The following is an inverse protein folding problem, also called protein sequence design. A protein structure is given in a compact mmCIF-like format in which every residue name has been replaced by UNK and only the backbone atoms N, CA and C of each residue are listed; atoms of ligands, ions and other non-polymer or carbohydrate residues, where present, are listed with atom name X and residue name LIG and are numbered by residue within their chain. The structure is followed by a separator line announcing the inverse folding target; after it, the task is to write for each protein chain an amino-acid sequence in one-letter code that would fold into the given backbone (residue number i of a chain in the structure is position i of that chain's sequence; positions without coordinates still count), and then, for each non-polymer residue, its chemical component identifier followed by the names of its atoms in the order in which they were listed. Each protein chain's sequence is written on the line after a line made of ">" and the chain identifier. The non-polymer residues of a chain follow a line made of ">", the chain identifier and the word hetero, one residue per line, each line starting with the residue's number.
data_IF_690105484971
#
_entry.id   IF_690105484971
#
_cell.length_a   1.000
_cell.length_b   1.000
_cell.length_c   1.000
_cell.angle_alpha   90.00
_cell.angle_beta   90.00
_cell.angle_gamma   90.00
#
_symmetry.space_group_name_H-M   'P 1'
#
loop_
_entity.id
_entity.type
_entity.pdbx_description
1 polymer ?
#
# COMPACT_ATOMS: atom_id res chain seq x y z
N UNK A 1 29.76 0.44 -0.04
CA UNK A 1 30.06 0.32 1.42
C UNK A 1 28.60 0.12 1.97
N UNK A 2 28.64 -1.25 2.30
CA UNK A 2 27.52 -2.26 2.70
C UNK A 2 28.37 -2.87 3.88
N UNK A 3 28.45 -2.97 5.17
CA UNK A 3 28.43 -3.59 6.26
C UNK A 3 27.77 -3.54 7.36
N UNK A 4 26.54 -2.94 7.51
CA UNK A 4 25.32 -2.46 8.65
C UNK A 4 24.06 -2.98 7.96
N UNK A 5 23.99 -3.35 7.18
CA UNK A 5 22.85 -4.65 7.18
C UNK A 5 22.47 -5.74 8.23
N UNK A 6 23.91 -6.09 8.48
CA UNK A 6 24.28 -7.72 9.59
C UNK A 6 23.90 -7.32 10.57
N UNK A 7 23.69 -5.48 11.17
CA UNK A 7 24.02 -5.46 12.48
C UNK A 7 22.31 -4.97 12.81
N UNK A 8 21.81 -4.31 11.99
CA UNK A 8 20.31 -4.34 12.00
C UNK A 8 19.68 -5.83 11.87
N UNK A 9 19.99 -6.73 11.24
CA UNK A 9 19.36 -7.81 11.07
C UNK A 9 19.60 -8.75 12.49
N UNK A 10 20.96 -8.48 13.41
CA UNK A 10 21.24 -8.77 14.11
C UNK A 10 20.61 -8.19 15.84
N UNK A 11 20.12 -6.91 15.59
CA UNK A 11 19.34 -6.14 16.63
C UNK A 11 18.09 -6.37 16.96
N UNK A 12 17.09 -6.67 15.47
CA UNK A 12 15.78 -7.15 15.57
C UNK A 12 15.73 -8.68 16.62
N UNK A 13 17.11 -9.76 16.38
CA UNK A 13 16.76 -10.92 17.16
C UNK A 13 16.88 -10.63 18.23
N UNK A 14 17.91 -9.95 18.70
CA UNK A 14 18.22 -9.74 20.54
C UNK A 14 17.30 -8.80 21.01
N UNK A 15 16.31 -7.94 20.95
CA UNK A 15 15.20 -7.47 21.73
C UNK A 15 13.97 -8.75 21.67
N UNK A 16 13.70 -9.59 20.73
CA UNK A 16 12.85 -10.54 21.06
C UNK A 16 13.57 -12.03 22.22
N UNK A 17 14.93 -12.20 22.06
CA UNK A 17 15.27 -12.86 23.36
C UNK A 17 15.28 -12.41 24.88
N UNK A 18 15.47 -11.00 24.81
CA UNK A 18 15.42 -10.18 26.07
C UNK A 18 14.43 -10.33 26.59
N UNK A 19 12.41 -9.99 25.78
CA UNK A 19 11.70 -9.97 26.36
C UNK A 19 11.24 -11.23 26.94
N UNK A 20 11.84 -12.48 25.66
CA UNK A 20 11.40 -13.91 26.48
C UNK A 20 11.89 -14.17 27.81
N UNK A 21 13.53 -13.97 28.01
CA UNK A 21 14.47 -14.11 28.98
C UNK A 21 13.92 -13.01 30.42
N UNK A 22 13.01 -11.97 30.34
CA UNK A 22 12.44 -11.22 31.01
C UNK A 22 11.09 -11.57 31.72
N UNK A 23 10.25 -12.70 30.68
CA UNK A 23 9.17 -13.27 31.28
C UNK A 23 9.39 -14.27 31.73
N UNK A 24 10.09 -15.08 31.49
CA UNK A 24 11.09 -16.78 31.64
C UNK A 24 12.07 -16.78 33.07
N UNK A 25 12.55 -15.19 33.20
CA UNK A 25 13.63 -15.18 34.20
C UNK A 25 13.15 -14.09 35.36
N UNK A 26 12.27 -12.70 34.88
CA UNK A 26 12.05 -12.27 35.66
C UNK A 26 10.62 -12.38 36.69
N UNK A 27 10.09 -13.81 36.44
CA UNK A 27 8.97 -14.55 37.11
C UNK A 27 9.90 -15.41 38.34
N UNK A 28 11.17 -15.70 38.05
CA UNK A 28 12.14 -16.05 38.95
C UNK A 28 11.77 -15.35 40.81
N UNK A 29 11.54 -14.32 40.56
CA UNK A 29 11.22 -13.51 42.04
C UNK A 29 10.10 -13.75 42.44
N UNK A 30 9.41 -14.17 41.71
CA UNK A 30 7.60 -13.58 42.23
C UNK A 30 7.11 -15.07 42.40
N UNK A 31 6.12 -14.75 43.60
CA UNK A 31 5.24 -16.27 43.88
C UNK A 31 4.45 -17.17 43.57
N UNK A 32 4.57 -17.41 41.60
CA UNK A 32 4.38 -18.04 41.07
C UNK A 32 4.74 -19.50 40.56
N UNK A 33 3.77 -20.77 40.88
CA UNK A 33 4.45 -21.88 40.49
C UNK A 33 4.51 -21.76 39.26
N UNK A 34 5.57 -22.20 38.59
CA UNK A 34 6.77 -22.35 37.56
C UNK A 34 5.80 -22.73 36.09
N UNK A 35 4.83 -23.76 36.52
CA UNK A 35 3.69 -24.20 35.29
C UNK A 35 3.09 -22.96 34.38
N UNK A 36 2.60 -22.17 35.56
CA UNK A 36 1.75 -21.07 34.66
C UNK A 36 2.80 -19.90 34.46
N UNK A 37 3.14 -20.04 34.68
CA UNK A 37 4.65 -18.43 33.93
C UNK A 37 5.12 -19.54 32.32
N UNK A 38 5.15 -21.04 32.33
CA UNK A 38 5.30 -21.74 30.99
C UNK A 38 4.47 -21.35 30.27
N UNK A 39 3.44 -21.60 30.79
CA UNK A 39 1.97 -21.89 30.47
C UNK A 39 1.62 -20.20 29.59
N UNK A 40 1.51 -19.26 30.06
CA UNK A 40 1.58 -17.90 29.95
C UNK A 40 2.62 -17.85 28.59
N UNK A 41 3.85 -18.05 29.30
CA UNK A 41 4.90 -17.77 27.86
C UNK A 41 4.89 -18.18 26.74
N UNK A 42 3.81 -19.63 26.46
CA UNK A 42 3.28 -20.41 25.86
C UNK A 42 2.20 -19.78 25.32
N UNK A 43 1.35 -19.21 25.74
CA UNK A 43 0.78 -18.44 25.15
C UNK A 43 0.56 -17.38 24.59
N UNK A 44 1.59 -16.81 24.82
CA UNK A 44 1.98 -15.22 24.84
C UNK A 44 2.62 -15.68 22.96
N UNK A 45 3.62 -15.88 23.23
CA UNK A 45 4.59 -17.12 22.00
C UNK A 45 3.46 -17.08 21.03
N UNK A 46 2.72 -18.00 21.33
CA UNK A 46 1.97 -18.53 20.19
C UNK A 46 0.59 -17.59 19.55
N UNK A 47 -0.04 -16.33 20.84
CA UNK A 47 -0.69 -15.47 20.41
C UNK A 47 0.21 -14.62 19.08
N UNK A 48 0.70 -13.84 19.33
CA UNK A 48 1.89 -13.07 18.93
C UNK A 48 2.65 -13.88 17.41
N UNK A 49 2.64 -15.02 17.27
CA UNK A 49 3.22 -15.75 16.02
C UNK A 49 2.06 -15.73 15.39
N UNK A 50 0.81 -16.26 15.65
CA UNK A 50 -0.54 -16.29 14.92
C UNK A 50 -0.60 -14.66 14.11
N UNK A 51 -0.53 -13.79 15.17
CA UNK A 51 -1.14 -12.74 14.53
C UNK A 51 -0.21 -11.74 13.46
N UNK A 52 1.42 -11.97 13.60
CA UNK A 52 2.65 -11.69 12.89
C UNK A 52 2.12 -12.89 11.11
N UNK A 53 2.26 -14.00 11.50
CA UNK A 53 1.49 -14.96 10.58
C UNK A 53 0.32 -14.76 9.32
N UNK A 54 -0.52 -13.79 10.64
CA UNK A 54 -2.42 -13.54 10.23
C UNK A 54 -1.47 -12.68 8.52
N UNK A 55 -2.37 -13.50 7.37
CA UNK A 55 -1.99 -13.25 6.43
C UNK A 55 -3.01 -11.60 5.95
N UNK A 56 -2.50 -10.49 6.72
CA UNK A 56 -2.88 -9.16 6.08
C UNK A 56 -3.50 -8.85 4.13
N UNK A 57 -4.37 -9.87 3.81
CA UNK A 57 -4.41 -9.84 2.68
C UNK A 57 -5.88 -8.58 2.47
N UNK A 58 -5.68 -7.92 3.51
CA UNK A 58 -7.03 -6.49 3.90
C UNK A 58 -6.51 -5.36 2.63
N UNK A 59 -5.59 -5.78 1.82
CA UNK A 59 -4.68 -4.49 0.78
C UNK A 59 -4.71 -5.01 -0.33
N UNK A 60 -4.91 -6.41 -0.52
CA UNK A 60 -4.46 -7.29 -2.06
C UNK A 60 -5.36 -6.71 -2.89
N UNK A 61 -5.17 -5.99 -3.71
CA UNK A 61 -5.35 -5.44 -4.96
C UNK A 61 -5.43 -6.71 -6.08
N UNK A 62 -6.34 -7.47 -6.31
CA UNK A 62 -6.57 -8.44 -7.50
C UNK A 62 -6.38 -7.70 -8.86
N UNK A 63 -5.36 -7.89 -9.40
CA UNK A 63 -5.17 -7.24 -10.94
C UNK A 63 -6.09 -7.40 -11.75
N UNK A 64 -6.29 -6.43 -12.33
CA UNK A 64 -8.01 -6.33 -13.47
C UNK A 64 -7.09 -6.95 -14.59
N UNK A 65 -5.46 -7.57 -15.26
CA UNK A 65 -5.16 -8.27 -16.15
C UNK A 65 -4.04 -8.81 -15.57
N UNK A 66 -4.19 -10.41 -15.60
CA UNK A 66 -2.82 -11.18 -15.29
C UNK A 66 -1.93 -10.75 -16.01
N UNK A 67 -0.51 -10.18 -14.74
CA UNK A 67 1.23 -9.68 -15.30
C UNK A 67 1.44 -10.19 -15.94
N UNK A 68 1.56 -12.05 -16.19
CA UNK A 68 2.19 -12.65 -16.85
C UNK A 68 1.29 -12.34 -18.50
N UNK A 69 0.11 -12.04 -18.66
CA UNK A 69 -0.61 -12.24 -19.72
C UNK A 69 -1.09 -11.02 -20.32
N UNK A 70 -0.41 -9.66 -20.57
CA UNK A 70 -0.95 -8.51 -20.76
C UNK A 70 -1.75 -8.21 -22.13
N UNK A 71 -1.41 -9.58 -22.67
CA UNK A 71 -0.98 -9.13 -24.44
C UNK A 71 -1.75 -10.29 -25.36
N UNK A 72 -2.94 -10.03 -26.05
CA UNK A 72 -3.21 -11.47 -26.82
C UNK A 72 -2.96 -11.22 -28.42
N UNK A 73 -2.37 -12.15 -29.07
CA UNK A 73 -1.90 -12.30 -30.53
C UNK A 73 -3.40 -12.01 -31.39
N UNK A 74 -3.09 -11.34 -32.46
CA UNK A 74 -4.10 -11.19 -33.34
C UNK A 74 -3.70 -12.29 -34.34
N UNK A 75 -4.92 -12.74 -35.85
CA UNK A 75 -4.71 -13.63 -36.72
C UNK A 75 -3.59 -12.92 -37.74
N UNK A 76 -3.19 -11.75 -37.55
CA UNK A 76 -2.80 -10.74 -38.51
C UNK A 76 -1.34 -10.11 -37.96
N UNK A 77 -0.74 -11.25 -37.03
CA UNK A 77 0.39 -10.78 -35.93
C UNK A 77 0.51 -9.63 -35.02
N UNK A 78 -0.06 -8.76 -35.06
CA UNK A 78 -0.57 -8.03 -34.37
C UNK A 78 -1.23 -8.41 -32.83
N UNK A 79 -0.41 -7.53 -31.63
CA UNK A 79 -0.77 -7.42 -30.58
C UNK A 79 -2.06 -6.93 -29.49
N UNK A 80 -3.14 -6.98 -29.35
CA UNK A 80 -4.00 -6.51 -28.19
C UNK A 80 -3.86 -6.58 -26.72
N UNK A 81 -4.53 -5.31 -26.22
CA UNK A 81 -4.52 -5.69 -24.96
C UNK A 81 -5.61 -6.67 -24.38
N UNK A 82 -5.01 -7.55 -23.31
CA UNK A 82 -6.52 -8.91 -22.72
C UNK A 82 -7.30 -8.63 -21.97
N UNK A 83 -7.38 -6.91 -21.69
CA UNK A 83 -8.19 -6.11 -21.00
C UNK A 83 -9.34 -6.02 -22.07
N UNK A 84 -9.28 -6.01 -23.63
CA UNK A 84 -10.28 -5.44 -24.62
C UNK A 84 -11.06 -6.84 -25.25
N UNK A 85 -12.66 -6.74 -24.33
CA UNK A 85 -13.24 -8.17 -24.03
C UNK A 85 -13.83 -8.31 -26.22
N UNK A 86 -14.09 -7.57 -26.95
CA UNK A 86 -14.38 -7.50 -27.85
C UNK A 86 -13.15 -7.64 -29.19
N UNK A 87 -11.59 -7.12 -28.83
CA UNK A 87 -11.43 -7.52 -29.93
C UNK A 87 -11.22 -6.04 -30.62
N UNK A 88 -12.19 -5.02 -29.92
CA UNK A 88 -12.22 -3.31 -30.80
C UNK A 88 -11.51 -2.45 -30.01
N UNK A 89 -10.79 -1.61 -30.50
CA UNK A 89 -10.19 -0.35 -29.99
C UNK A 89 -11.42 0.46 -29.39
N UNK A 90 -11.43 0.67 -27.36
CA UNK A 90 -11.76 1.27 -26.79
C UNK A 90 -11.86 3.18 -27.13
N UNK A 91 -12.85 3.60 -27.95
CA UNK A 91 -12.56 4.90 -28.16
C UNK A 91 -13.00 6.38 -27.25
N UNK A 92 -13.67 5.78 -26.26
CA UNK A 92 -13.80 6.42 -25.12
C UNK A 92 -13.80 5.47 -23.27
N UNK A 93 -13.35 5.74 -22.88
CA UNK A 93 -13.84 4.83 -21.18
C UNK A 93 -15.44 4.90 -20.39
N UNK A 94 -15.62 6.18 -21.09
CA UNK A 94 -17.17 6.41 -20.43
C UNK A 94 -17.69 7.66 -21.38
N UNK A 95 -19.30 7.02 -21.74
CA UNK A 95 -20.03 8.04 -22.56
C UNK A 95 -19.72 9.48 -22.43
N UNK A 96 -19.98 9.91 -21.32
CA UNK A 96 -19.97 10.89 -20.96
C UNK A 96 -18.85 11.73 -20.62
N UNK A 97 -17.62 11.27 -21.11
CA UNK A 97 -16.33 11.69 -20.68
C UNK A 97 -15.40 11.26 -21.88
N UNK A 98 -15.24 12.28 -22.94
CA UNK A 98 -14.63 12.31 -24.32
C UNK A 98 -13.09 13.06 -24.30
N UNK A 99 -12.92 14.00 -23.00
CA UNK A 99 -11.90 14.70 -23.45
C UNK A 99 -11.16 14.63 -21.55
N UNK A 100 -10.43 14.78 -21.72
CA UNK A 100 -9.32 14.65 -20.08
C UNK A 100 -10.07 15.89 -19.13
N UNK A 101 -10.79 16.97 -19.47
CA UNK A 101 -11.09 18.02 -18.90
C UNK A 101 -12.86 17.17 -18.21
N UNK A 102 -13.56 16.69 -19.20
CA UNK A 102 -14.88 15.90 -18.74
C UNK A 102 -14.50 14.72 -17.94
N UNK A 103 -13.47 14.43 -18.21
CA UNK A 103 -13.02 13.16 -16.89
C UNK A 103 -13.02 13.42 -15.82
N UNK A 104 -12.29 14.75 -15.35
CA UNK A 104 -11.77 15.20 -14.40
C UNK A 104 -13.02 15.88 -13.38
N UNK A 105 -13.94 16.31 -14.19
CA UNK A 105 -14.89 17.50 -13.86
C UNK A 105 -16.30 15.84 -13.40
N UNK A 106 -16.23 14.24 -14.01
CA UNK A 106 -16.71 13.31 -13.49
C UNK A 106 -16.34 13.17 -12.66
N UNK A 107 -15.04 12.64 -12.45
CA UNK A 107 -14.29 12.55 -11.10
C UNK A 107 -14.60 12.91 -9.72
N UNK A 108 -14.91 14.84 -9.82
CA UNK A 108 -15.11 15.66 -9.21
C UNK A 108 -16.77 15.18 -8.75
N UNK A 109 -17.41 14.99 -9.54
CA UNK A 109 -18.96 14.62 -9.52
C UNK A 109 -19.11 13.17 -8.59
N UNK A 110 -18.19 12.46 -8.87
CA UNK A 110 -18.41 11.07 -8.58
C UNK A 110 -18.14 10.78 -6.88
N UNK A 111 -16.50 11.61 -6.76
CA UNK A 111 -16.20 11.46 -5.41
C UNK A 111 -16.46 12.38 -4.58
N UNK A 112 -17.63 13.57 -4.80
CA UNK A 112 -17.86 14.13 -4.14
C UNK A 112 -17.04 15.73 -3.82
N UNK A 113 -15.83 16.13 -4.83
CA UNK A 113 -14.74 16.96 -4.72
C UNK A 113 -14.00 16.07 -3.63
N UNK A 114 -13.58 14.85 -3.66
CA UNK A 114 -12.68 14.22 -3.26
C UNK A 114 -10.87 14.30 -3.71
N UNK A 115 -10.18 13.63 -2.92
CA UNK A 115 -8.79 13.17 -3.29
C UNK A 115 -8.60 12.94 -4.43
N UNK A 116 -7.93 13.99 -5.55
CA UNK A 116 -7.27 13.46 -6.84
C UNK A 116 -5.92 13.47 -6.97
N UNK A 117 -5.26 14.03 -6.44
CA UNK A 117 -3.48 14.03 -7.33
C UNK A 117 -3.09 14.46 -5.46
N UNK A 118 -1.93 13.53 -5.31
CA UNK A 118 -0.83 13.17 -4.51
C UNK A 118 0.35 14.09 -4.70
N UNK A 119 0.79 14.89 -4.26
CA UNK A 119 1.87 15.70 -3.88
C UNK A 119 2.97 15.19 -2.97
N UNK A 120 4.26 14.67 -3.65
CA UNK A 120 5.62 14.86 -1.97
C UNK A 120 5.39 16.02 -2.03
N UNK A 121 5.42 16.62 -0.67
CA UNK A 121 5.96 17.59 0.51
C UNK A 121 7.13 17.60 1.22
N UNK A 122 8.36 18.03 1.02
CA UNK A 122 9.43 18.36 1.92
C UNK A 122 9.16 18.71 3.46
N UNK A 123 8.58 18.17 4.13
CA UNK A 123 8.83 18.78 6.04
C UNK A 123 9.83 19.45 6.16
N UNK A 124 10.11 20.71 6.73
CA UNK A 124 11.49 21.25 7.46
C UNK A 124 12.17 19.74 8.33
N UNK A 125 10.94 19.36 8.61
CA UNK A 125 11.42 17.68 9.42
C UNK A 125 11.82 16.73 8.73
N UNK A 126 12.48 16.99 7.31
CA UNK A 126 13.15 15.88 7.09
C UNK A 126 12.03 14.71 6.12
N UNK A 127 10.86 14.66 6.58
CA UNK A 127 9.84 13.65 6.16
C UNK A 127 9.30 13.91 5.03
N UNK A 128 8.64 13.27 3.87
CA UNK A 128 8.24 13.60 2.52
C UNK A 128 6.90 12.66 2.81
N UNK A 129 5.86 13.84 3.41
CA UNK A 129 4.51 12.94 3.39
C UNK A 129 3.82 13.15 1.70
N UNK A 130 2.81 12.30 1.64
CA UNK A 130 1.90 12.42 0.64
C UNK A 130 1.05 13.84 1.35
N UNK A 131 0.76 14.65 -0.01
CA UNK A 131 -0.11 15.86 0.46
C UNK A 131 -1.36 15.40 -0.69
N UNK A 132 -2.53 15.25 -0.36
CA UNK A 132 -3.42 15.03 -1.42
C UNK A 132 -4.50 16.80 -1.43
N UNK A 133 -4.56 17.47 -3.21
CA UNK A 133 -5.00 18.50 -3.56
C UNK A 133 -6.79 17.27 -4.45
N UNK A 134 -7.66 18.44 -3.41
CA UNK A 134 -8.63 18.26 -4.28
C UNK A 134 -8.97 18.13 -5.84
N UNK A 135 -10.07 17.43 -6.16
CA UNK A 135 -10.38 18.07 -7.68
C UNK A 135 -10.97 19.48 -7.81
N UNK A 136 -11.49 20.19 -7.17
CA UNK A 136 -11.67 21.90 -7.48
C UNK A 136 -10.07 22.42 -7.69
N UNK A 137 -9.57 21.92 -6.42
CA UNK A 137 -8.42 22.78 -6.56
C UNK A 137 -7.48 22.63 -7.60
N UNK A 138 -7.23 21.28 -7.88
CA UNK A 138 -6.30 21.11 -9.66
C UNK A 138 -7.26 22.04 -10.22
N UNK A 139 -8.19 21.53 -10.54
CA UNK A 139 -8.71 22.56 -11.78
C UNK A 139 -8.62 23.67 -11.90
N UNK A 140 -8.32 24.64 -10.49
CA UNK A 140 -7.97 26.07 -10.60
C UNK A 140 -6.88 26.10 -10.44
N UNK A 141 -5.88 25.60 -10.29
CA UNK A 141 -4.47 25.65 -10.42
C UNK A 141 -4.36 25.73 -11.75
N UNK A 142 -4.83 24.25 -12.57
CA UNK A 142 -4.45 23.81 -14.02
C UNK A 142 -5.10 25.20 -14.90
N UNK A 143 -5.86 25.97 -14.56
CA UNK A 143 -6.57 26.58 -15.38
C UNK A 143 -5.29 28.24 -15.00
N UNK A 144 -4.70 28.54 -13.66
CA UNK A 144 -4.21 29.63 -13.30
C UNK A 144 -2.94 29.40 -14.53
N UNK A 145 -2.57 27.95 -14.41
CA UNK A 145 -1.39 27.61 -15.26
C UNK A 145 -0.83 27.42 -16.53
N UNK A 146 -2.56 27.95 -16.93
CA UNK A 146 -2.85 27.92 -18.68
C UNK A 146 -2.86 29.71 -18.73
N UNK A 147 -2.92 30.06 -17.51
CA UNK A 147 -3.20 31.87 -18.21
C UNK A 147 -1.59 32.74 -17.98
N UNK A 148 -0.97 31.90 -17.27
CA UNK A 148 0.21 32.31 -17.08
C UNK A 148 1.45 32.22 -17.82
N UNK A 149 1.46 31.68 -19.23
CA UNK A 149 1.93 31.41 -20.47
C UNK A 149 1.88 32.63 -21.44
#
# INVERSE_FOLDING_TARGET
>A
MMKDTAVWMHSQGRGFVDLIDHFIVGTSGSSFPSYLSLAAAGAVTMGLGYYLTKNNNDGKINPLVDPMNQTVKQKDGSRITAYLKDGKLQSYVYDDARTLYQGVRRGARVSSNGPMLGRRVKRPDGTEPYEWLSYNEVCFECIISLYLF
#
